data_IF_750881603371
#
_entry.id   IF_750881603371
#
_cell.length_a   1.000
_cell.length_b   1.000
_cell.length_c   1.000
_cell.angle_alpha   90.00
_cell.angle_beta   90.00
_cell.angle_gamma   90.00
#
_symmetry.space_group_name_H-M   'P 1'
#
loop_
_entity.id
_entity.type
_entity.pdbx_description
1 polymer ?
#
# COMPACT_ATOMS: atom_id res chain seq x y z
N UNK A 1 18.85 1.47 -14.52
CA UNK A 1 18.08 2.90 -14.63
C UNK A 1 16.69 2.98 -14.53
N UNK A 2 15.96 3.58 -13.67
CA UNK A 2 14.21 3.00 -13.61
C UNK A 2 13.87 4.16 -14.73
N UNK A 3 12.81 3.92 -15.58
CA UNK A 3 12.62 4.41 -16.75
C UNK A 3 10.66 4.90 -16.23
N UNK A 4 9.95 4.39 -15.36
CA UNK A 4 8.52 4.25 -15.00
C UNK A 4 8.95 4.16 -13.42
N UNK A 5 8.10 4.81 -12.33
CA UNK A 5 7.83 4.60 -11.02
C UNK A 5 6.12 4.72 -10.78
N UNK A 6 5.66 3.91 -10.18
CA UNK A 6 4.25 3.94 -9.70
C UNK A 6 4.20 4.00 -8.45
N UNK A 7 3.51 4.95 -7.55
CA UNK A 7 3.36 5.07 -5.67
C UNK A 7 2.16 4.62 -5.61
N UNK A 8 1.76 3.86 -4.97
CA UNK A 8 0.62 4.09 -4.77
C UNK A 8 0.29 4.22 -2.85
N UNK A 9 -0.44 5.43 -2.92
CA UNK A 9 -1.03 5.65 -1.33
C UNK A 9 -2.27 5.01 -1.07
N UNK A 10 -2.71 4.11 -0.52
CA UNK A 10 -3.43 3.29 0.08
C UNK A 10 -4.66 4.23 0.39
N UNK A 11 -5.95 4.00 0.30
CA UNK A 11 -7.06 5.29 1.04
C UNK A 11 -6.32 6.66 0.77
N UNK A 12 -6.17 7.07 -0.35
CA UNK A 12 -5.48 8.34 -0.29
C UNK A 12 -6.37 9.41 -0.61
N UNK A 13 -6.99 10.85 -0.10
CA UNK A 13 -8.01 11.59 -0.22
C UNK A 13 -7.52 13.21 -0.42
N UNK A 14 -7.56 13.79 -1.37
CA UNK A 14 -7.35 15.11 -1.34
C UNK A 14 -8.29 16.13 -0.30
N UNK A 15 -9.28 15.69 0.45
CA UNK A 15 -9.67 15.79 1.32
C UNK A 15 -8.27 15.97 2.61
N UNK A 16 -7.40 15.15 2.73
CA UNK A 16 -6.64 15.40 4.16
C UNK A 16 -5.33 16.15 2.87
N UNK A 17 -5.06 15.63 1.97
CA UNK A 17 -3.75 15.58 1.47
C UNK A 17 -3.65 17.20 1.47
N UNK A 18 -4.81 18.28 0.27
CA UNK A 18 -4.30 19.40 0.23
C UNK A 18 -4.44 20.40 1.78
N UNK A 19 -5.18 19.86 2.88
CA UNK A 19 -4.82 20.94 3.59
C UNK A 19 -3.16 20.51 4.40
N UNK A 20 -2.91 19.47 4.12
CA UNK A 20 -1.75 19.08 4.74
C UNK A 20 -0.27 19.56 3.70
N UNK A 21 -0.38 20.14 2.28
CA UNK A 21 0.66 20.60 1.83
C UNK A 21 0.42 22.02 1.70
N UNK A 22 -1.38 22.57 2.10
CA UNK A 22 -1.06 24.22 1.85
C UNK A 22 -0.75 24.28 3.35
N UNK A 23 -0.47 23.68 4.71
CA UNK A 23 0.55 23.49 6.15
C UNK A 23 2.15 22.89 5.67
N UNK A 24 2.07 22.73 4.47
CA UNK A 24 3.72 22.53 4.24
C UNK A 24 3.94 21.06 4.26
N UNK A 25 3.44 20.52 5.00
CA UNK A 25 3.74 18.74 5.72
C UNK A 25 4.00 18.17 4.34
N UNK A 26 3.30 17.96 3.39
CA UNK A 26 4.10 16.84 2.38
C UNK A 26 4.64 17.54 1.56
N UNK A 27 5.71 18.01 1.48
CA UNK A 27 6.62 18.68 0.21
C UNK A 27 6.21 18.18 -0.70
N UNK A 28 7.62 17.03 -0.64
CA UNK A 28 7.48 15.98 -1.73
C UNK A 28 6.26 15.58 -2.64
N UNK A 29 4.86 15.22 -2.32
CA UNK A 29 3.93 15.04 -2.84
C UNK A 29 3.48 16.98 -3.34
N UNK A 30 3.53 17.63 -2.73
CA UNK A 30 3.28 19.02 -3.58
C UNK A 30 4.05 19.51 -4.85
N UNK A 31 5.49 18.97 -4.73
CA UNK A 31 6.09 19.17 -5.70
C UNK A 31 5.72 18.03 -7.16
N UNK A 32 5.27 17.04 -6.69
CA UNK A 32 4.78 16.26 -7.58
C UNK A 32 3.61 17.29 -8.27
N UNK A 33 2.54 17.30 -7.54
CA UNK A 33 1.24 18.00 -7.76
C UNK A 33 1.38 18.90 -8.78
N UNK A 34 2.43 20.28 -8.29
CA UNK A 34 2.54 21.43 -9.10
C UNK A 34 3.61 21.10 -10.61
N UNK A 35 4.55 20.05 -10.26
CA UNK A 35 5.27 19.96 -11.66
C UNK A 35 4.73 18.71 -12.65
N UNK A 36 3.67 18.33 -12.46
CA UNK A 36 2.82 17.89 -13.08
C UNK A 36 1.66 17.90 -12.84
N UNK A 37 1.13 16.84 -13.57
CA UNK A 37 -1.20 16.75 -13.76
C UNK A 37 -1.41 15.68 -12.71
N UNK A 38 -2.06 15.97 -12.09
CA UNK A 38 -3.42 15.93 -10.66
C UNK A 38 -4.81 16.50 -11.05
N UNK A 39 -5.62 15.37 -10.47
CA UNK A 39 -7.15 15.31 -10.49
C UNK A 39 -7.33 14.20 -9.90
N UNK A 40 -8.94 13.99 -9.33
CA UNK A 40 -10.18 13.29 -8.58
C UNK A 40 -9.91 11.99 -9.93
N UNK A 41 -10.08 11.13 -9.47
CA UNK A 41 -10.38 9.85 -10.54
C UNK A 41 -11.52 9.20 -9.54
N UNK A 42 -12.27 8.29 -10.56
CA UNK A 42 -13.55 7.55 -10.10
C UNK A 42 -12.90 6.01 -9.89
N UNK A 43 -13.24 5.95 -8.53
CA UNK A 43 -12.62 4.23 -8.17
C UNK A 43 -13.01 3.38 -8.51
N UNK A 44 -12.90 2.23 -8.65
CA UNK A 44 -13.86 1.31 -8.98
C UNK A 44 -15.52 0.79 -7.87
N UNK A 45 -16.19 -0.18 -9.08
CA UNK A 45 -17.27 0.03 -7.38
C UNK A 45 -17.42 -1.62 -7.27
N UNK A 46 -16.97 -2.09 -6.26
CA UNK A 46 -16.95 -1.18 -5.12
C UNK A 46 -15.09 -0.83 -4.98
N UNK A 47 -15.54 0.20 -4.09
CA UNK A 47 -14.61 0.80 -4.25
C UNK A 47 -13.27 0.56 -2.92
N UNK A 48 -13.21 -0.54 -3.11
CA UNK A 48 -12.00 -1.13 -2.27
C UNK A 48 -11.04 -1.74 -2.71
N UNK A 49 -9.61 -2.16 -1.78
CA UNK A 49 -8.26 -2.18 -2.62
C UNK A 49 -8.06 -3.73 -3.12
N UNK A 50 -9.25 -4.44 -3.43
CA UNK A 50 -8.66 -5.61 -4.04
C UNK A 50 -9.58 -5.23 -5.58
N UNK A 51 -10.37 -5.37 -5.85
CA UNK A 51 -11.10 -4.82 -7.41
C UNK A 51 -10.14 -3.71 -8.06
N UNK A 52 -9.80 -2.51 -7.14
CA UNK A 52 -9.39 -0.93 -7.85
C UNK A 52 -7.63 -1.36 -8.38
N UNK A 53 -7.18 -2.17 -6.84
CA UNK A 53 -5.05 -2.40 -7.58
C UNK A 53 -5.42 -2.87 -8.32
N UNK A 54 -6.40 -4.34 -8.63
CA UNK A 54 -6.25 -5.18 -9.77
C UNK A 54 -7.14 -4.63 -11.29
N UNK A 55 -7.54 -3.68 -11.29
CA UNK A 55 -8.12 -2.88 -11.83
C UNK A 55 -6.94 -1.50 -12.96
N UNK A 56 -6.49 -1.50 -12.12
CA UNK A 56 -4.93 -0.28 -11.92
C UNK A 56 -3.87 -1.33 -12.83
N UNK A 57 -3.60 -2.42 -12.34
CA UNK A 57 -2.81 -3.46 -13.30
C UNK A 57 -3.12 -3.95 -14.33
N UNK A 58 -4.21 -4.14 -14.30
CA UNK A 58 -4.89 -5.46 -15.77
C UNK A 58 -5.45 -4.14 -16.68
N UNK A 59 -5.71 -2.90 -16.51
CA UNK A 59 -6.42 -2.03 -16.91
C UNK A 59 -7.82 -2.40 -17.51
N UNK A 60 -8.36 -2.88 -16.98
CA UNK A 60 -10.15 -3.85 -17.14
C UNK A 60 -10.51 -3.64 -15.74
N UNK A 61 -12.16 -3.67 -15.74
CA UNK A 61 -12.56 -3.21 -14.93
C UNK A 61 -12.87 -4.79 -13.99
N UNK A 62 -13.47 -5.02 -12.58
CA UNK A 62 -14.02 -5.85 -12.23
C UNK A 62 -15.08 -7.23 -12.40
N UNK A 63 -15.43 -6.59 -13.57
CA UNK A 63 -16.50 -7.23 -14.72
C UNK A 63 -15.38 -7.69 -15.83
N UNK A 64 -14.58 -8.10 -16.02
CA UNK A 64 -13.12 -8.50 -17.03
C UNK A 64 -12.68 -9.53 -15.78
N UNK A 65 -11.73 -8.81 -14.61
CA UNK A 65 -10.89 -9.73 -14.25
C UNK A 65 -11.49 -10.42 -13.01
N UNK A 66 -12.74 -10.00 -12.78
CA UNK A 66 -13.21 -11.20 -11.70
C UNK A 66 -12.78 -10.65 -10.36
N UNK A 67 -12.45 -9.94 -10.32
CA UNK A 67 -11.61 -9.69 -8.34
C UNK A 67 -12.61 -8.70 -8.05
N UNK A 68 -13.78 -8.78 -6.91
CA UNK A 68 -14.46 -8.01 -6.24
C UNK A 68 -14.04 -7.80 -4.81
N UNK A 69 -13.78 -8.35 -4.18
CA UNK A 69 -13.40 -8.82 -2.41
C UNK A 69 -12.12 -9.62 -2.21
N UNK A 70 -11.12 -9.10 -1.32
CA UNK A 70 -10.26 -10.24 -0.60
C UNK A 70 -10.54 -11.68 -1.22
N UNK A 71 -12.18 -11.92 -0.73
CA UNK A 71 -12.23 -13.80 -0.61
C UNK A 71 -13.63 -13.29 -1.47
N UNK A 72 -13.28 -14.96 -2.44
CA UNK A 72 -14.55 -15.09 -3.50
C UNK A 72 -15.66 -16.39 -2.52
N UNK A 73 -16.37 -16.44 -3.17
CA UNK A 73 -17.39 -17.78 -3.06
C UNK A 73 -16.69 -18.53 -4.21
N UNK A 74 -16.64 -19.73 -3.37
CA UNK A 74 -16.40 -21.07 -4.40
C UNK A 74 -17.95 -21.22 -5.13
N UNK A 75 -17.87 -21.65 -6.34
CA UNK A 75 -18.56 -22.14 -7.49
C UNK A 75 -19.69 -23.35 -6.75
N UNK A 76 -20.79 -23.35 -7.00
CA UNK A 76 -22.13 -24.95 -6.28
C UNK A 76 -21.29 -24.33 -4.96
N UNK A 77 -21.28 -24.12 -3.89
CA UNK A 77 -20.47 -24.38 -2.76
C UNK A 77 -20.84 -23.31 -1.99
N UNK A 78 -20.96 -23.11 -0.52
CA UNK A 78 -20.65 -21.84 0.47
C UNK A 78 -19.58 -21.73 0.99
N UNK A 79 -18.56 -22.27 0.51
CA UNK A 79 -16.74 -22.38 0.90
C UNK A 79 -16.10 -20.99 -0.09
N UNK A 80 -15.25 -20.14 0.98
CA UNK A 80 -14.61 -19.41 0.66
C UNK A 80 -13.21 -19.60 0.01
N UNK A 81 -12.64 -18.60 -0.75
CA UNK A 81 -11.12 -18.86 -0.99
C UNK A 81 -10.59 -17.61 -1.21
N UNK A 82 -9.63 -16.82 -0.76
CA UNK A 82 -9.12 -15.30 -1.34
C UNK A 82 -8.56 -15.01 -2.88
N UNK A 83 -9.02 -14.14 -3.20
CA UNK A 83 -8.43 -13.75 -4.07
C UNK A 83 -6.81 -13.92 -4.16
N UNK A 84 -6.03 -13.90 -5.42
CA UNK A 84 -4.83 -13.64 -5.01
C UNK A 84 -4.67 -13.54 -6.58
N UNK A 85 -2.83 -13.02 -6.95
CA UNK A 85 -2.31 -12.87 -8.40
C UNK A 85 -2.72 -13.91 -9.64
N UNK A 86 -3.22 -14.71 -9.19
CA UNK A 86 -3.44 -16.22 -10.13
C UNK A 86 -4.59 -16.22 -10.97
N UNK A 87 -5.28 -15.21 -10.57
CA UNK A 87 -6.55 -14.44 -11.61
C UNK A 87 -6.50 -14.03 -12.40
N UNK A 88 -5.14 -13.18 -12.31
CA UNK A 88 -5.19 -11.84 -13.17
C UNK A 88 -3.07 -11.90 -14.08
N UNK A 89 -2.57 -12.67 -13.37
CA UNK A 89 -1.13 -13.24 -13.83
C UNK A 89 -0.70 -12.99 -15.04
N UNK A 90 -0.44 -12.13 -15.71
CA UNK A 90 -0.17 -12.82 -17.19
C UNK A 90 -0.66 -11.80 -18.35
N UNK A 91 -1.82 -10.74 -17.51
CA UNK A 91 -2.41 -9.87 -18.24
C UNK A 91 -2.45 -8.57 -17.76
N UNK A 92 -1.19 -8.49 -16.36
CA UNK A 92 -1.44 -6.90 -15.80
C UNK A 92 0.03 -6.51 -16.35
N UNK A 93 -0.15 -5.16 -15.76
CA UNK A 93 1.14 -3.98 -16.15
C UNK A 93 2.65 -4.62 -16.58
N UNK A 94 2.98 -5.57 -15.14
CA UNK A 94 3.85 -6.02 -14.92
C UNK A 94 4.63 -7.20 -15.89
N UNK A 95 3.38 -8.05 -16.30
CA UNK A 95 3.91 -9.27 -16.89
C UNK A 95 4.26 -8.85 -18.24
N UNK A 96 3.34 -7.34 -18.58
CA UNK A 96 3.12 -6.80 -20.01
C UNK A 96 4.48 -6.41 -20.45
N UNK A 97 5.12 -5.71 -19.69
CA UNK A 97 6.31 -4.95 -19.75
C UNK A 97 7.49 -5.74 -19.33
N UNK A 98 7.43 -7.17 -18.61
CA UNK A 98 8.48 -7.79 -18.62
C UNK A 98 8.34 -8.81 -19.83
N UNK A 99 7.65 -8.94 -20.69
CA UNK A 99 7.51 -9.41 -21.67
C UNK A 99 7.74 -8.72 -23.04
N UNK A 100 7.83 -7.46 -22.49
CA UNK A 100 8.72 -6.67 -24.03
C UNK A 100 9.87 -6.20 -23.11
N UNK A 101 11.06 -7.07 -22.42
CA UNK A 101 11.96 -6.94 -22.33
C UNK A 101 12.11 -5.95 -20.94
N UNK A 102 11.34 -5.19 -20.33
CA UNK A 102 11.85 -3.95 -19.29
C UNK A 102 11.79 -5.22 -17.96
N UNK A 103 12.96 -4.90 -17.13
CA UNK A 103 13.22 -5.15 -15.66
C UNK A 103 11.92 -4.62 -15.05
N UNK A 104 11.24 -5.50 -13.62
CA UNK A 104 10.60 -5.06 -13.38
C UNK A 104 10.72 -5.07 -11.62
N UNK A 105 10.46 -4.55 -10.66
CA UNK A 105 10.43 -4.49 -9.26
C UNK A 105 8.97 -4.07 -8.89
N UNK A 106 9.11 -4.74 -7.65
CA UNK A 106 7.80 -4.47 -7.07
C UNK A 106 7.68 -4.61 -5.38
N UNK A 107 7.01 -3.96 -4.82
CA UNK A 107 7.37 -3.77 -3.37
C UNK A 107 6.01 -3.46 -2.77
N UNK A 108 5.59 -4.09 -1.88
CA UNK A 108 4.32 -4.38 -1.31
C UNK A 108 3.27 -3.83 -1.92
N UNK A 109 2.87 -4.20 -3.10
CA UNK A 109 1.81 -4.00 -4.07
C UNK A 109 0.78 -5.45 -3.35
N UNK A 110 -0.44 -4.78 -2.98
CA UNK A 110 -2.01 -5.25 -2.75
C UNK A 110 -2.29 -6.56 -3.89
N UNK A 111 -2.97 -7.36 -4.33
CA UNK A 111 -2.95 -8.63 -4.38
C UNK A 111 -2.17 -9.15 -5.78
N UNK A 112 -1.09 -8.63 -5.28
CA UNK A 112 0.35 -9.34 -5.75
C UNK A 112 0.74 -10.84 -5.70
N UNK A 113 0.43 -11.13 -4.06
CA UNK A 113 0.48 -12.92 -3.80
C UNK A 113 -0.29 -13.43 -4.47
N UNK A 114 0.30 -15.13 -4.49
CA UNK A 114 1.64 -15.15 -4.43
C UNK A 114 2.47 -14.55 -5.69
N UNK A 115 3.85 -13.80 -5.42
CA UNK A 115 4.50 -13.32 -6.35
C UNK A 115 4.40 -14.09 -7.82
N UNK A 116 4.77 -13.97 -8.84
CA UNK A 116 5.08 -14.71 -9.90
C UNK A 116 6.16 -14.11 -10.55
N UNK A 117 6.63 -14.87 -11.54
CA UNK A 117 8.20 -14.91 -11.98
C UNK A 117 7.21 -13.71 -13.47
N UNK A 118 8.63 -12.90 -13.16
CA UNK A 118 8.60 -11.50 -14.35
C UNK A 118 10.13 -11.99 -15.07
N UNK A 119 10.31 -11.42 -16.01
CA UNK A 119 11.76 -11.76 -16.86
C UNK A 119 13.06 -11.79 -16.33
N UNK A 120 12.74 -10.38 -15.32
CA UNK A 120 13.73 -9.51 -14.94
C UNK A 120 13.30 -8.85 -13.91
N UNK A 121 14.32 -8.77 -12.50
CA UNK A 121 13.77 -8.13 -11.26
C UNK A 121 13.33 -8.76 -10.55
N UNK A 122 12.42 -8.41 -9.70
CA UNK A 122 11.94 -9.20 -8.35
C UNK A 122 10.12 -8.54 -8.10
N UNK A 123 9.58 -8.87 -6.92
CA UNK A 123 8.31 -9.13 -6.61
C UNK A 123 8.52 -9.16 -4.68
N UNK A 124 8.26 -8.24 -3.98
CA UNK A 124 7.68 -8.11 -2.53
C UNK A 124 6.00 -7.81 -2.59
N UNK A 125 5.21 -9.34 -2.33
CA UNK A 125 4.17 -9.12 -2.43
C UNK A 125 3.34 -8.42 -1.05
N UNK A 126 2.13 -7.41 -1.77
CA UNK A 126 1.35 -6.90 -0.39
C UNK A 126 0.21 -7.67 -0.54
N UNK A 127 -0.87 -7.11 0.89
CA UNK A 127 -2.01 -7.96 1.06
C UNK A 127 -3.17 -8.41 0.02
N UNK A 128 -3.81 -9.40 -0.25
CA UNK A 128 -4.08 -10.40 0.96
C UNK A 128 -2.70 -11.69 0.67
N UNK A 129 -1.85 -12.06 1.64
CA UNK A 129 -0.66 -12.59 2.01
C UNK A 129 -0.36 -13.20 3.31
N UNK A 130 0.60 -14.04 3.30
CA UNK A 130 0.73 -14.45 4.90
C UNK A 130 1.71 -13.08 5.75
N UNK A 131 1.50 -12.99 6.68
CA UNK A 131 2.17 -11.57 7.71
C UNK A 131 4.04 -12.18 7.04
N UNK A 132 4.66 -12.90 7.39
CA UNK A 132 5.84 -13.40 7.12
C UNK A 132 6.13 -14.84 6.58
N UNK A 133 7.17 -14.63 5.63
CA UNK A 133 7.85 -16.23 5.18
C UNK A 133 8.19 -15.92 3.58
N UNK A 134 8.93 -16.92 3.12
CA UNK A 134 9.40 -16.69 2.24
C UNK A 134 8.46 -16.92 0.67
N UNK A 135 7.12 -17.51 0.75
CA UNK A 135 6.60 -17.11 -0.31
C UNK A 135 6.35 -15.19 -0.24
N UNK A 136 6.46 -14.49 0.26
CA UNK A 136 6.25 -13.01 0.15
C UNK A 136 7.29 -12.81 -0.80
N UNK A 137 8.11 -13.60 -1.32
CA UNK A 137 9.22 -12.92 -2.20
C UNK A 137 9.47 -13.66 -3.35
N UNK A 138 9.61 -12.98 -4.76
CA UNK A 138 9.85 -13.53 -5.63
C UNK A 138 11.49 -12.54 -6.29
N UNK A 139 12.51 -13.40 -6.75
CA UNK A 139 13.27 -14.47 -7.00
C UNK A 139 13.21 -15.70 -5.56
N UNK A 140 13.44 -16.56 -5.40
CA UNK A 140 13.89 -17.32 -4.08
C UNK A 140 14.44 -16.80 -3.31
N UNK A 141 14.48 -17.11 -2.35
CA UNK A 141 16.03 -16.16 -1.55
C UNK A 141 15.61 -14.66 -1.21
N UNK A 142 14.89 -13.95 -1.96
CA UNK A 142 14.84 -12.35 -1.98
C UNK A 142 14.33 -11.95 -0.43
N UNK A 143 13.33 -12.28 0.20
CA UNK A 143 12.97 -12.23 1.54
C UNK A 143 14.38 -12.74 2.42
N UNK A 144 14.84 -13.77 2.76
CA UNK A 144 16.09 -13.97 3.38
C UNK A 144 17.47 -12.84 2.86
N UNK A 145 17.33 -12.07 1.74
CA UNK A 145 18.05 -11.08 1.43
C UNK A 145 17.60 -10.16 2.48
N UNK A 146 16.37 -9.17 2.24
CA UNK A 146 15.74 -8.35 2.56
C UNK A 146 16.01 -8.31 4.79
N UNK A 147 15.84 -9.20 4.70
CA UNK A 147 15.96 -9.61 6.23
C UNK A 147 17.32 -9.49 6.64
N UNK A 148 18.02 -9.98 6.13
CA UNK A 148 19.60 -9.83 6.53
C UNK A 148 20.10 -8.55 6.50
N UNK A 149 18.80 -8.14 5.79
CA UNK A 149 19.51 -6.33 5.53
C UNK A 149 19.22 -5.02 7.12
N UNK A 150 18.07 -5.72 7.95
CA UNK A 150 17.31 -5.22 8.61
C UNK A 150 17.26 -5.95 10.29
N UNK A 151 17.90 -7.42 10.02
CA UNK A 151 18.23 -7.96 11.51
C UNK A 151 16.89 -9.16 11.73
N UNK A 152 15.66 -8.74 11.37
CA UNK A 152 14.72 -9.49 11.41
C UNK A 152 13.67 -9.60 10.71
N UNK A 153 12.80 -10.50 11.13
CA UNK A 153 11.83 -11.06 9.76
C UNK A 153 11.11 -10.09 8.94
N UNK A 154 10.94 -9.99 7.82
CA UNK A 154 10.29 -8.83 6.95
C UNK A 154 8.37 -9.22 7.03
N UNK A 155 7.67 -7.98 7.89
CA UNK A 155 6.09 -8.24 7.70
C UNK A 155 5.68 -7.55 6.91
N UNK A 156 4.77 -8.54 5.86
CA UNK A 156 3.71 -7.82 4.91
C UNK A 156 2.64 -6.73 5.56
N UNK A 157 2.53 -7.02 6.85
CA UNK A 157 1.03 -6.04 7.72
C UNK A 157 0.87 -6.42 8.64
N UNK A 158 0.86 -5.87 10.11
CA UNK A 158 0.36 -5.95 11.44
C UNK A 158 -0.12 -7.48 11.37
N UNK A 159 -0.13 -8.31 12.26
CA UNK A 159 -1.38 -9.30 12.84
C UNK A 159 -2.45 -8.26 13.35
N UNK A 160 -3.75 -8.46 12.87
CA UNK A 160 -4.92 -8.00 13.44
C UNK A 160 -5.39 -8.90 14.19
N UNK A 161 -5.32 -10.36 14.32
CA UNK A 161 -6.11 -11.24 15.39
C UNK A 161 -5.78 -10.70 16.97
N UNK A 162 -4.73 -10.31 17.18
CA UNK A 162 -5.08 -9.36 18.61
C UNK A 162 -5.62 -8.03 18.83
N UNK A 163 -6.51 -7.32 17.82
CA UNK A 163 -6.92 -6.37 17.53
C UNK A 163 -8.33 -6.17 16.98
N UNK A 164 -9.00 -7.33 17.54
CA UNK A 164 -10.78 -6.78 17.49
C UNK A 164 -11.29 -6.76 15.52
N UNK A 165 -10.61 -6.81 14.99
CA UNK A 165 -10.76 -6.50 13.33
C UNK A 165 -11.21 -5.17 13.50
N UNK A 166 -11.56 -4.15 12.38
CA UNK A 166 -12.39 -2.90 11.95
C UNK A 166 -13.57 -2.90 13.18
N UNK A 167 -13.67 -3.49 13.59
CA UNK A 167 -15.42 -3.69 14.59
C UNK A 167 -14.99 -2.10 15.77
N UNK A 168 -16.48 -1.36 15.78
CA UNK A 168 -16.29 -0.78 16.36
C UNK A 168 -16.85 -1.08 17.94
N UNK A 169 -16.20 -0.97 19.46
CA UNK A 169 -17.07 -1.09 20.44
C UNK A 169 -17.56 -0.15 21.19
N UNK A 170 -17.81 -0.65 22.18
CA UNK A 170 -18.81 -0.04 23.10
C UNK A 170 -17.95 0.88 24.23
N UNK A 171 -16.52 0.14 24.06
CA UNK A 171 -15.18 1.17 24.78
C UNK A 171 -14.34 0.92 24.20
N UNK A 172 -13.38 1.85 24.25
CA UNK A 172 -12.37 1.41 23.60
C UNK A 172 -10.90 1.40 24.13
N UNK A 173 -10.15 0.27 24.36
CA UNK A 173 -9.19 -0.18 24.74
C UNK A 173 -7.44 0.57 23.67
N UNK A 174 -7.59 1.85 24.78
CA UNK A 174 -6.51 2.68 24.24
C UNK A 174 -4.84 2.53 24.74
N UNK A 175 -4.87 1.54 25.21
CA UNK A 175 -3.43 0.73 25.20
C UNK A 175 -3.59 -0.05 24.29
N UNK A 176 -4.51 -0.90 23.63
CA UNK A 176 -4.20 -2.03 22.33
C UNK A 176 -4.28 -0.74 21.06
N UNK A 177 -5.09 0.68 21.29
CA UNK A 177 -4.45 1.60 20.30
C UNK A 177 -3.26 1.86 20.08
N UNK A 178 -3.13 2.75 20.93
CA UNK A 178 -1.16 2.48 21.60
C UNK A 178 -0.56 1.63 20.54
N UNK A 179 -0.41 0.58 20.83
CA UNK A 179 0.43 -0.27 20.51
C UNK A 179 0.09 -0.61 18.97
N UNK A 180 -1.12 -0.48 18.26
CA UNK A 180 -1.65 -0.62 16.87
C UNK A 180 -0.46 0.06 16.31
N UNK A 181 -0.87 1.26 16.85
CA UNK A 181 0.24 3.01 16.06
C UNK A 181 1.17 2.22 15.64
N UNK A 182 1.83 1.89 17.23
CA UNK A 182 3.73 1.35 17.05
C UNK A 182 3.63 0.84 15.99
N UNK A 183 3.06 -0.35 16.00
CA UNK A 183 3.19 -1.36 15.15
C UNK A 183 3.03 -1.24 13.93
N UNK A 184 2.26 -0.41 13.29
CA UNK A 184 1.88 0.18 11.78
C UNK A 184 2.53 1.03 11.44
N UNK A 185 3.52 2.64 11.79
CA UNK A 185 4.11 2.51 11.90
C UNK A 185 6.08 2.52 11.67
N UNK A 186 6.14 1.65 12.76
CA UNK A 186 7.71 0.51 12.81
C UNK A 186 7.37 -0.10 11.43
N UNK A 187 6.14 -1.32 11.06
CA UNK A 187 6.36 -1.81 9.58
C UNK A 187 6.57 -0.81 8.27
N UNK A 188 6.03 0.32 8.56
CA UNK A 188 5.94 1.09 7.29
C UNK A 188 7.41 1.38 7.16
N UNK A 189 7.74 2.11 8.31
CA UNK A 189 9.30 2.77 8.66
C UNK A 189 10.32 1.77 8.03
N UNK A 190 9.82 0.11 8.68
CA UNK A 190 10.79 -0.56 7.76
C UNK A 190 10.72 -0.80 6.32
N UNK A 191 9.48 -0.97 5.82
CA UNK A 191 9.33 -1.12 4.76
C UNK A 191 10.24 0.01 3.36
N UNK A 192 9.61 1.25 4.89
CA UNK A 192 10.98 2.43 3.46
C UNK A 192 12.41 2.11 3.63
N UNK A 193 13.04 1.77 4.70
CA UNK A 193 14.24 1.15 4.47
C UNK A 193 14.34 0.51 3.67
N UNK A 194 13.69 -0.97 3.86
CA UNK A 194 13.92 -1.78 2.67
C UNK A 194 13.74 -1.60 1.23
N UNK A 195 12.56 -1.29 0.98
CA UNK A 195 12.51 0.05 -0.38
C UNK A 195 13.43 0.80 -0.86
N UNK A 196 14.19 1.49 0.12
CA UNK A 196 15.30 2.53 -0.64
C UNK A 196 16.39 1.87 -0.54
N UNK A 197 17.04 0.26 -0.40
CA UNK A 197 18.42 -0.05 -0.68
C UNK A 197 17.62 -0.98 -1.72
N UNK A 198 16.78 -1.92 -1.75
CA UNK A 198 15.96 -2.14 -2.77
C UNK A 198 16.18 -1.41 -4.27
N UNK A 199 15.35 -0.66 -4.02
CA UNK A 199 15.60 -0.03 -5.16
C UNK A 199 17.20 0.41 -6.17
N UNK A 200 17.98 1.25 -5.07
CA UNK A 200 19.06 1.27 -4.98
C UNK A 200 19.87 0.40 -5.44
N UNK A 201 20.33 -0.62 -4.73
CA UNK A 201 21.14 -2.04 -5.03
C UNK A 201 20.44 -2.84 -6.47
N UNK A 202 19.16 -2.43 -6.86
CA UNK A 202 18.74 -3.31 -7.71
C UNK A 202 17.39 -2.52 -8.29
N UNK A 203 18.11 -1.39 -9.47
CA UNK A 203 17.37 -0.68 -10.20
C UNK A 203 16.37 -1.38 -10.89
N UNK A 204 15.39 -1.65 -11.70
CA UNK A 204 14.36 -1.94 -12.40
C UNK A 204 14.19 -0.91 -13.30
N UNK A 205 13.76 -1.21 -14.54
CA UNK A 205 12.87 0.15 -15.37
C UNK A 205 11.76 0.20 -15.17
N UNK A 206 10.61 -0.71 -14.70
CA UNK A 206 9.49 -0.46 -13.89
C UNK A 206 9.91 -0.50 -12.55
N UNK A 207 9.37 0.64 -11.61
CA UNK A 207 9.40 -0.12 -10.30
C UNK A 207 7.81 0.56 -10.05
N UNK A 208 7.22 0.21 -8.97
CA UNK A 208 6.01 -0.05 -8.36
C UNK A 208 5.60 -0.34 -7.18
N UNK A 209 5.45 0.60 -5.95
CA UNK A 209 5.47 0.51 -4.29
C UNK A 209 3.75 0.80 -3.78
N UNK A 210 3.49 0.47 -3.02
CA UNK A 210 2.07 0.83 -2.06
C UNK A 210 2.21 0.87 -0.87
N UNK A 211 2.02 1.97 -0.34
CA UNK A 211 2.15 2.52 0.96
C UNK A 211 0.84 2.40 1.60
N UNK A 212 1.05 1.63 2.58
CA UNK A 212 -0.16 1.00 2.99
C UNK A 212 -0.96 1.93 5.20
N UNK A 213 0.01 2.42 5.42
CA UNK A 213 -0.23 2.80 6.73
C UNK A 213 -1.19 3.93 6.62
N UNK A 214 -1.68 4.67 5.64
CA UNK A 214 -2.49 5.69 5.39
C UNK A 214 -3.65 4.83 5.44
N UNK A 215 -4.45 4.14 4.60
CA UNK A 215 -5.52 3.63 4.61
C UNK A 215 -5.61 2.67 5.99
N UNK A 216 -4.84 1.82 6.53
CA UNK A 216 -4.30 1.63 7.94
C UNK A 216 -5.24 2.28 9.19
N UNK A 217 -4.22 3.65 9.00
CA UNK A 217 -4.22 4.51 10.44
C UNK A 217 -6.01 5.22 10.04
N UNK A 218 -6.37 5.47 8.91
CA UNK A 218 -7.81 5.90 8.35
C UNK A 218 -8.79 4.92 8.95
N UNK A 219 -8.79 3.79 9.02
CA UNK A 219 -9.81 2.20 9.66
C UNK A 219 -9.80 2.46 10.77
N UNK A 220 -9.04 2.77 11.47
CA UNK A 220 -8.52 2.22 12.88
C UNK A 220 -8.20 3.62 13.90
N UNK A 221 -8.33 4.83 13.19
CA UNK A 221 -7.93 6.35 13.69
C UNK A 221 -9.19 7.62 13.82
N UNK A 222 -9.65 7.26 12.73
CA UNK A 222 -10.60 8.45 12.27
C UNK A 222 -11.62 8.85 12.85
N UNK A 223 -12.56 7.99 14.02
CA UNK A 223 -13.28 8.15 15.38
C UNK A 223 -12.62 9.35 16.13
N UNK A 224 -10.80 9.21 16.01
CA UNK A 224 -10.47 9.86 16.74
C UNK A 224 -9.93 11.73 16.47
N UNK A 225 -10.07 11.82 15.10
CA UNK A 225 -10.17 13.09 14.54
C UNK A 225 -11.15 14.12 14.14
N UNK A 226 -12.19 13.21 14.25
CA UNK A 226 -14.03 14.22 13.73
C UNK A 226 -14.24 13.79 15.30
N UNK A 227 -15.10 15.10 15.36
CA UNK A 227 -15.91 15.04 17.01
C UNK A 227 -17.30 14.69 16.36
N UNK A 228 -17.73 14.56 15.22
CA UNK A 228 -18.85 13.99 15.03
C UNK A 228 -19.03 12.44 15.09
N UNK A 229 -18.36 11.77 14.98
CA UNK A 229 -17.86 10.47 15.00
C UNK A 229 -18.74 9.93 15.98
N UNK A 230 -19.78 8.67 15.88
CA UNK A 230 -19.81 7.99 17.12
C UNK A 230 -19.25 7.77 18.68
N UNK A 231 -18.11 7.00 18.00
CA UNK A 231 -17.41 6.65 18.93
C UNK A 231 -16.03 7.58 19.23
N UNK A 232 -16.52 8.79 19.26
CA UNK A 232 -15.46 9.70 19.26
C UNK A 232 -15.10 9.71 21.05
N UNK A 233 -13.84 10.06 21.26
CA UNK A 233 -13.74 10.69 22.93
C UNK A 233 -12.46 11.31 22.89
N UNK A 234 -12.90 12.45 23.62
CA UNK A 234 -11.58 13.68 24.04
C UNK A 234 -10.01 12.97 24.46
N UNK A 235 -10.25 11.74 25.43
CA UNK A 235 -8.95 11.39 25.73
C UNK A 235 -8.63 10.22 24.35
N UNK A 236 -9.47 9.82 23.79
CA UNK A 236 -8.95 8.77 22.46
C UNK A 236 -8.41 10.49 21.47
N UNK A 237 -9.25 11.62 21.29
CA UNK A 237 -8.19 12.26 19.94
C UNK A 237 -7.00 13.39 20.76
N UNK A 238 -6.74 13.47 22.19
CA UNK A 238 -5.63 13.39 22.43
C UNK A 238 -4.57 12.85 22.39
N UNK A 239 -4.75 11.77 22.37
CA UNK A 239 -3.35 10.73 21.76
C UNK A 239 -3.26 10.61 20.98
N UNK A 240 -4.46 10.20 19.59
CA UNK A 240 -4.38 9.40 18.70
C UNK A 240 -4.46 10.69 17.23
N UNK A 241 -5.48 11.84 17.79
CA UNK A 241 -6.26 12.54 16.76
C UNK A 241 -4.99 12.59 15.39
N UNK A 242 -3.80 12.99 15.66
CA UNK A 242 -2.64 13.17 14.40
C UNK A 242 -2.08 11.64 13.82
N UNK A 243 -2.88 10.73 14.24
CA UNK A 243 -2.32 9.26 13.70
C UNK A 243 -2.31 9.79 12.15
N UNK A 244 -3.37 9.98 11.68
CA UNK A 244 -4.06 10.00 10.75
C UNK A 244 -3.20 11.28 9.63
N UNK A 245 -2.51 12.12 10.01
CA UNK A 245 -2.15 13.42 9.95
C UNK A 245 -0.17 12.45 9.68
N UNK A 246 0.13 12.26 10.48
CA UNK A 246 1.58 11.42 10.79
C UNK A 246 1.60 10.03 9.40
N UNK A 247 0.42 9.52 9.15
CA UNK A 247 0.73 8.48 8.16
C UNK A 247 1.17 9.20 6.96
N UNK A 248 0.54 10.51 6.30
CA UNK A 248 0.21 11.36 5.42
C UNK A 248 1.91 11.68 4.91
N UNK A 249 2.58 12.25 6.58
CA UNK A 249 3.62 12.71 6.46
C UNK A 249 4.98 11.60 5.70
N UNK A 250 4.44 10.19 6.91
CA UNK A 250 5.92 9.00 6.34
C UNK A 250 5.03 8.48 4.70
N UNK A 251 3.64 8.61 4.45
CA UNK A 251 3.43 8.76 2.81
C UNK A 251 4.52 9.61 1.96
N UNK A 252 4.74 11.19 2.49
CA UNK A 252 5.31 11.53 1.81
C UNK A 252 6.82 11.63 1.51
N UNK A 253 7.94 10.82 2.87
CA UNK A 253 8.94 10.63 3.13
C UNK A 253 9.10 9.63 1.65
N UNK A 254 8.17 8.46 1.53
CA UNK A 254 8.30 7.27 0.39
C UNK A 254 7.79 8.08 -0.81
N UNK A 255 7.27 9.04 -0.75
CA UNK A 255 7.37 9.21 -2.47
C UNK A 255 8.48 10.33 -2.55
N UNK A 256 9.01 11.15 -1.75
CA UNK A 256 10.92 11.91 -1.52
C UNK A 256 11.77 10.60 -1.93
N UNK A 257 11.44 9.49 -1.26
CA UNK A 257 12.56 8.65 -0.97
C UNK A 257 12.74 8.04 -2.49
N UNK A 258 11.47 7.46 -3.27
CA UNK A 258 11.55 7.20 -4.87
C UNK A 258 12.23 8.20 -5.51
N UNK A 259 11.44 9.18 -5.46
CA UNK A 259 12.02 10.65 -6.35
C UNK A 259 13.39 10.58 -6.44
N UNK A 260 14.22 10.69 -4.96
CA UNK A 260 15.33 10.79 -4.93
C UNK A 260 16.29 10.22 -5.50
N UNK A 261 15.58 8.52 -5.40
CA UNK A 261 16.56 7.71 -6.24
C UNK A 261 16.48 7.06 -7.53
N UNK A 262 15.04 7.63 -7.92
CA UNK A 262 14.98 7.22 -9.48
C UNK A 262 15.80 8.83 -10.51
N UNK A 263 15.63 9.43 -9.99
CA UNK A 263 16.36 10.81 -10.35
C UNK A 263 15.03 11.36 -11.10
N UNK A 264 14.67 13.15 -11.24
CA UNK A 264 14.37 14.30 -11.84
C UNK A 264 13.50 13.89 -13.03
N UNK A 265 14.16 13.08 -13.80
CA UNK A 265 13.68 12.89 -15.59
C UNK A 265 13.00 11.76 -15.22
N UNK A 266 13.03 10.69 -14.18
CA UNK A 266 11.72 9.69 -14.27
C UNK A 266 10.05 10.02 -14.12
N UNK A 267 9.34 9.82 -15.02
CA UNK A 267 7.78 9.94 -14.74
C UNK A 267 7.67 8.68 -13.63
N UNK A 268 7.11 9.66 -12.52
CA UNK A 268 6.06 8.86 -11.29
C UNK A 268 4.78 9.23 -11.58
N UNK A 269 3.96 7.95 -11.44
CA UNK A 269 2.88 8.19 -11.11
C UNK A 269 2.06 8.56 -9.38
N UNK A 270 1.83 8.88 -8.97
CA UNK A 270 1.06 8.89 -7.78
C UNK A 270 -0.46 8.48 -7.73
N UNK A 271 -0.47 7.61 -6.92
CA UNK A 271 -2.28 6.72 -6.97
C UNK A 271 -2.74 6.57 -6.19
N UNK A 272 -3.87 6.30 -5.91
CA UNK A 272 -4.64 5.76 -4.94
C UNK A 272 -5.87 4.71 -5.38
N UNK A 273 -6.36 4.25 -4.68
CA UNK A 273 -7.33 3.08 -4.72
C UNK A 273 -8.57 3.37 -4.75
N UNK A 274 -9.29 4.25 -3.47
CA UNK A 274 -9.58 4.61 -2.78
C UNK A 274 -9.52 5.63 -2.23
N UNK A 275 -10.53 6.87 -1.80
CA UNK A 275 -10.56 7.65 -0.93
C UNK A 275 -11.04 6.88 0.91
N UNK A 276 -11.35 8.28 1.51
CA UNK A 276 -11.71 8.10 2.99
C UNK A 276 -12.73 9.09 3.39
N UNK A 277 -13.26 8.59 4.21
CA UNK A 277 -14.40 10.01 4.65
C UNK A 277 -15.49 9.42 6.07
#
# INVERSE_FOLDING_TARGET
MTRLAIVGIDGATFDILRPLIEGGECPHIARILREGVSGDLESEKPPITPPAWTSMMTGVNPGRHGVYHFIRRLPNSYGYALNDSRKYSGKDIMTILGKRGWSVGTFSVPMVFPPFPVNQGYQVAGIPCPIQGDSLGWPAGLMKELESWQGHPYEADVDYGPFDGDNEKPHDNLEQYARLRDELFRIERDRLALMRRLLKDKPTDFFFTVISVTDRCQHYFWKFQDKSHPGWSEKGAKLFGEVIRDSYRLADEFVGAVREIVGDDVPIALVSDHGFG
#
